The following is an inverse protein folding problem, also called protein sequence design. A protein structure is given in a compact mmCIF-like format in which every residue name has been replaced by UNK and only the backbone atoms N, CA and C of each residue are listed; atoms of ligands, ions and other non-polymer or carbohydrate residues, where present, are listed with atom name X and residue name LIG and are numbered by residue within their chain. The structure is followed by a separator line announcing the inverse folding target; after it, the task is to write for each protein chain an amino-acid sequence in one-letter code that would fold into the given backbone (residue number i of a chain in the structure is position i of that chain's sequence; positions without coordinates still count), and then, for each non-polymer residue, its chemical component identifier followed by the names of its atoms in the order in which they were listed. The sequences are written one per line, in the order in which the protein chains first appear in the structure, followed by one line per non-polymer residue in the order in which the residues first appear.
data_IF_264289829520
#
_entry.id   IF_264289829520
#
_cell.length_a   1.000
_cell.length_b   1.000
_cell.length_c   1.000
_cell.angle_alpha   90.00
_cell.angle_beta   90.00
_cell.angle_gamma   90.00
#
_symmetry.space_group_name_H-M   'P 1'
#
loop_
_entity.id
_entity.type
_entity.pdbx_description
1 polymer ?
#
# COMPACT_ATOMS: atom_id res chain seq x y z
N UNK A 1 -22.51 -10.58 -23.41
CA UNK A 1 -21.81 -9.62 -22.91
C UNK A 1 -20.18 -10.03 -22.56
N UNK A 2 -19.32 -8.92 -22.63
CA UNK A 2 -18.08 -9.06 -23.25
C UNK A 2 -17.32 -8.06 -21.82
N UNK A 3 -16.75 -8.67 -21.23
CA UNK A 3 -16.30 -7.88 -19.89
C UNK A 3 -15.14 -7.07 -20.75
N UNK A 4 -15.05 -5.75 -20.43
CA UNK A 4 -14.26 -4.81 -21.20
C UNK A 4 -13.25 -4.45 -19.58
N UNK A 5 -12.18 -4.85 -19.71
CA UNK A 5 -11.09 -4.34 -18.91
C UNK A 5 -10.38 -2.97 -18.77
N UNK A 6 -10.51 -2.12 -17.48
CA UNK A 6 -10.03 -1.13 -17.21
C UNK A 6 -8.47 -1.30 -17.86
N UNK A 7 -7.79 -0.63 -18.41
CA UNK A 7 -6.30 -0.47 -19.24
C UNK A 7 -5.29 -0.44 -17.61
N UNK A 8 -5.28 -1.27 -16.55
CA UNK A 8 -4.56 -0.67 -15.61
C UNK A 8 -3.33 -0.11 -15.70
N UNK A 9 -2.85 -0.41 -16.72
CA UNK A 9 -1.23 0.36 -17.03
C UNK A 9 -1.17 1.93 -17.37
N UNK A 10 -2.15 2.09 -18.15
CA UNK A 10 -1.88 3.51 -18.59
C UNK A 10 -2.86 4.01 -17.70
N UNK A 11 -4.09 3.76 -17.16
CA UNK A 11 -4.42 4.32 -15.72
C UNK A 11 -3.17 4.68 -14.58
N UNK A 12 -2.75 3.61 -14.49
CA UNK A 12 -1.78 3.88 -13.11
C UNK A 12 -0.37 5.13 -13.48
N UNK A 13 0.28 4.69 -14.79
CA UNK A 13 0.71 6.03 -15.13
C UNK A 13 0.31 7.63 -15.46
N UNK A 14 -1.16 7.53 -15.76
CA UNK A 14 -1.68 8.42 -15.58
C UNK A 14 -1.89 9.17 -14.07
N UNK A 15 -1.85 8.42 -13.29
CA UNK A 15 -1.91 8.77 -11.88
C UNK A 15 -0.57 9.32 -11.46
N UNK A 16 0.61 8.76 -11.91
CA UNK A 16 1.78 8.71 -11.36
C UNK A 16 2.30 10.23 -12.06
N UNK A 17 1.66 10.10 -13.10
CA UNK A 17 1.68 11.43 -13.99
C UNK A 17 1.14 12.97 -13.55
N UNK A 18 0.02 12.53 -12.78
CA UNK A 18 -0.93 13.89 -11.88
C UNK A 18 0.28 14.23 -10.37
N UNK A 19 0.76 15.08 -10.99
CA UNK A 19 1.25 15.59 -9.09
C UNK A 19 0.08 15.77 -8.09
N UNK A 20 -1.16 16.02 -8.01
CA UNK A 20 -2.03 16.06 -6.80
C UNK A 20 -2.15 14.53 -6.70
N UNK A 21 -2.45 13.77 -7.69
CA UNK A 21 -2.78 12.28 -7.45
C UNK A 21 -1.80 11.49 -6.88
N UNK A 22 -0.65 11.94 -7.30
CA UNK A 22 0.94 11.12 -6.92
C UNK A 22 1.04 11.97 -4.89
N UNK A 23 0.91 12.53 -4.52
CA UNK A 23 0.27 13.48 -3.17
C UNK A 23 -0.17 12.38 -2.75
N UNK A 24 -1.63 12.58 -3.11
CA UNK A 24 -2.48 11.85 -2.65
C UNK A 24 -2.42 10.10 -2.08
N UNK A 25 -2.04 10.06 -3.29
CA UNK A 25 -1.48 8.54 -3.41
C UNK A 25 0.08 7.98 -2.46
N UNK A 26 0.90 8.90 -1.59
CA UNK A 26 1.63 9.19 -0.46
C UNK A 26 0.95 9.22 0.66
N UNK A 27 -0.77 9.11 0.75
CA UNK A 27 -1.40 9.35 2.49
C UNK A 27 -1.02 8.07 3.16
N UNK A 28 -0.88 6.50 2.76
CA UNK A 28 -0.05 5.28 3.70
C UNK A 28 1.05 5.78 4.44
N UNK A 29 2.14 6.76 3.72
CA UNK A 29 3.10 6.80 3.95
C UNK A 29 3.51 8.33 4.86
N UNK A 30 2.91 8.77 4.98
CA UNK A 30 2.57 10.42 4.81
C UNK A 30 1.52 11.17 5.84
N UNK A 31 0.60 10.78 5.31
CA UNK A 31 -1.19 10.97 5.85
C UNK A 31 -1.94 9.83 6.98
N UNK A 32 -1.01 8.85 7.23
CA UNK A 32 -2.11 7.83 8.10
C UNK A 32 -1.34 7.75 9.37
N UNK A 33 -1.79 7.73 10.35
CA UNK A 33 -1.03 7.59 11.82
C UNK A 33 -3.10 6.78 12.32
N UNK A 34 -1.93 5.40 12.25
CA UNK A 34 -2.83 4.37 12.88
C UNK A 34 -3.42 5.01 14.91
N UNK A 35 -4.26 5.24 14.83
CA UNK A 35 -5.22 5.75 15.97
C UNK A 35 -6.04 4.09 16.28
N UNK A 36 -5.24 3.27 18.01
CA UNK A 36 -5.80 2.55 18.94
C UNK A 36 -7.40 2.69 18.89
N UNK A 37 -7.92 1.38 18.34
CA UNK A 37 -9.74 1.52 19.05
C UNK A 37 -10.06 2.14 18.06
N UNK A 38 -10.03 2.25 16.77
CA UNK A 38 -10.47 3.15 15.94
C UNK A 38 -9.96 2.53 14.27
N UNK A 39 -10.72 2.22 13.13
CA UNK A 39 -10.53 1.81 11.92
C UNK A 39 -10.86 2.24 11.07
N UNK A 40 -10.54 3.06 10.65
CA UNK A 40 -10.54 4.42 9.71
C UNK A 40 -10.05 3.74 8.13
N UNK A 41 -9.54 3.05 7.95
CA UNK A 41 -8.55 2.08 6.63
C UNK A 41 -8.10 1.04 6.81
N UNK A 42 -7.76 0.41 5.81
CA UNK A 42 -7.14 -0.79 5.86
C UNK A 42 -5.59 -1.08 6.26
N UNK A 43 -5.22 0.25 6.76
CA UNK A 43 -3.80 0.48 7.35
C UNK A 43 -4.04 -0.04 8.82
N UNK A 44 -5.24 0.83 9.32
CA UNK A 44 -5.91 0.38 10.86
C UNK A 44 -5.93 -1.44 11.05
N UNK A 45 -6.05 -1.74 9.97
CA UNK A 45 -6.07 -3.13 10.26
C UNK A 45 -4.69 -4.01 11.00
N UNK A 46 -5.10 -5.30 11.74
CA UNK A 46 -4.60 -5.68 12.91
C UNK A 46 -2.69 -6.23 12.34
N UNK A 47 -3.42 -7.07 10.72
CA UNK A 47 -2.99 -8.06 10.07
C UNK A 47 -1.73 -6.62 9.80
N UNK A 48 -1.93 -5.87 8.69
CA UNK A 48 -1.30 -4.63 8.50
C UNK A 48 -0.37 -4.02 9.50
N UNK A 49 -0.51 -3.69 10.64
CA UNK A 49 0.01 -3.28 11.44
C UNK A 49 1.55 -4.62 12.22
N UNK A 50 0.93 -5.72 12.37
CA UNK A 50 1.45 -6.83 12.24
C UNK A 50 2.74 -7.14 11.43
N UNK A 51 2.85 -6.87 10.08
CA UNK A 51 3.28 -6.71 9.25
C UNK A 51 4.48 -5.93 9.25
N UNK A 52 4.36 -4.44 9.34
CA UNK A 52 4.95 -3.41 9.57
C UNK A 52 6.69 -4.00 10.75
N UNK A 53 5.99 -4.55 11.62
CA UNK A 53 6.73 -5.32 12.41
C UNK A 53 8.02 -6.89 11.67
N UNK A 54 7.55 -7.16 11.21
CA UNK A 54 7.85 -8.83 10.03
C UNK A 54 8.67 -8.67 9.29
N UNK A 55 9.40 -9.10 9.38
CA UNK A 55 10.76 -9.53 7.85
C UNK A 55 9.88 -10.37 6.66
N UNK A 56 9.96 -9.22 5.52
CA UNK A 56 9.26 -10.48 4.38
C UNK A 56 9.66 -11.67 4.21
N UNK A 57 8.58 -12.51 4.08
CA UNK A 57 8.77 -14.05 3.86
C UNK A 57 8.27 -14.60 2.61
N UNK A 58 8.91 -14.83 1.43
CA UNK A 58 8.65 -15.71 0.23
C UNK A 58 8.18 -16.91 0.34
N UNK A 59 7.76 -17.99 0.79
CA UNK A 59 7.95 -19.05 0.74
C UNK A 59 8.69 -20.03 2.05
N UNK A 60 10.26 -20.10 2.15
CA UNK A 60 11.03 -20.60 3.02
C UNK A 60 12.15 -19.59 3.22
N UNK A 61 11.70 -18.59 2.53
CA UNK A 61 13.14 -17.39 2.00
C UNK A 61 12.34 -16.11 3.08
N UNK A 62 13.19 -15.88 4.24
CA UNK A 62 13.02 -14.23 4.60
C UNK A 62 14.68 -13.34 4.21
N UNK A 63 14.04 -12.32 3.98
CA UNK A 63 14.43 -11.09 3.15
C UNK A 63 14.76 -10.38 4.63
N UNK A 64 15.63 -9.81 4.28
CA UNK A 64 16.67 -8.30 4.86
C UNK A 64 15.87 -7.03 5.59
N UNK A 65 14.75 -7.33 4.78
CA UNK A 65 13.89 -5.35 4.60
C UNK A 65 12.37 -6.38 5.55
N UNK A 66 11.51 -5.64 5.95
CA UNK A 66 10.40 -5.77 6.24
C UNK A 66 9.32 -5.16 5.35
N UNK A 67 7.66 -5.90 5.84
CA UNK A 67 6.71 -5.85 4.85
C UNK A 67 6.37 -3.99 5.19
N UNK A 68 6.09 -3.46 4.19
CA UNK A 68 5.88 -1.88 4.05
C UNK A 68 6.94 -1.38 4.28
N UNK A 69 8.26 -1.54 4.55
CA UNK A 69 8.99 -0.25 5.26
C UNK A 69 9.69 0.30 4.42
N UNK A 70 9.35 0.53 3.73
CA UNK A 70 9.84 1.81 2.07
C UNK A 70 8.83 2.64 2.16
N UNK A 71 8.75 4.18 2.26
CA UNK A 71 7.26 4.36 2.15
C UNK A 71 6.64 4.54 0.63
N UNK A 72 7.44 4.16 -0.55
CA UNK A 72 6.73 3.38 -1.74
C UNK A 72 6.03 2.23 -1.68
N UNK A 73 6.37 1.50 -0.82
CA UNK A 73 5.80 0.34 -0.46
C UNK A 73 3.74 0.09 -0.61
N UNK A 74 3.38 -0.17 -1.27
CA UNK A 74 1.81 -0.45 -1.96
C UNK A 74 1.19 -1.87 -1.11
N UNK A 75 0.38 -1.26 -0.25
CA UNK A 75 -0.61 -2.13 0.25
C UNK A 75 -1.58 -2.35 -0.55
N UNK A 76 -1.67 -3.44 -1.40
CA UNK A 76 -3.21 -4.02 -2.57
C UNK A 76 -4.14 -4.33 -1.70
#
# INVERSE_FOLDING_TARGET
KKFTYIPLIPCLCAFAMNEKMADTMQYQAKGHQHKAGQVEDVFDGSVYCQLLHQFVQVGEQVYGYRYFGDWHDIAL
#
